data_IF_663737062102
#
_entry.id   IF_663737062102
#
_cell.length_a   1.000
_cell.length_b   1.000
_cell.length_c   1.000
_cell.angle_alpha   90.00
_cell.angle_beta   90.00
_cell.angle_gamma   90.00
#
_symmetry.space_group_name_H-M   'P 1'
#
loop_
_entity.id
_entity.type
_entity.pdbx_description
1 polymer ?
#
# COMPACT_ATOMS: atom_id res chain seq x y z
N UNK A 1 11.98 -13.64 -2.38
CA UNK A 1 11.51 -14.44 -1.19
C UNK A 1 10.76 -13.87 -0.50
N UNK A 2 9.34 -13.71 -0.72
CA UNK A 2 7.92 -12.96 -0.65
C UNK A 2 7.76 -13.90 0.82
N UNK A 3 8.60 -14.03 1.75
CA UNK A 3 7.77 -14.60 2.93
C UNK A 3 6.51 -13.81 3.22
N UNK A 4 5.42 -14.71 3.73
CA UNK A 4 4.21 -14.24 3.91
C UNK A 4 4.27 -13.21 5.49
N UNK A 5 4.58 -11.95 5.40
CA UNK A 5 4.94 -11.51 6.89
C UNK A 5 3.85 -11.59 8.09
N UNK A 6 4.25 -12.53 8.86
CA UNK A 6 2.88 -12.96 9.55
C UNK A 6 3.63 -12.10 10.90
N UNK A 7 2.55 -10.85 11.20
CA UNK A 7 2.85 -10.18 12.49
C UNK A 7 2.84 -10.93 13.57
N UNK A 8 3.17 -12.01 13.88
CA UNK A 8 3.30 -13.12 14.98
C UNK A 8 4.45 -13.43 15.25
N UNK A 9 5.49 -13.11 14.50
CA UNK A 9 7.10 -13.66 14.02
C UNK A 9 7.81 -11.99 14.09
N UNK A 10 6.87 -10.64 14.03
CA UNK A 10 7.70 -9.68 14.40
C UNK A 10 7.99 -9.09 15.62
N UNK A 11 8.99 -8.65 15.94
CA UNK A 11 9.30 -7.72 17.39
C UNK A 11 8.06 -6.80 17.05
N UNK A 12 8.19 -6.11 18.54
CA UNK A 12 6.70 -4.92 18.67
C UNK A 12 7.24 -3.58 17.61
N UNK A 13 8.52 -3.28 17.92
CA UNK A 13 9.66 -2.80 17.06
C UNK A 13 9.44 -2.27 15.63
N UNK A 14 9.69 -3.87 14.88
CA UNK A 14 9.64 -4.04 13.54
C UNK A 14 8.09 -3.87 13.16
N UNK A 15 7.13 -3.57 14.12
CA UNK A 15 5.93 -3.79 13.41
C UNK A 15 5.28 -2.36 13.71
N UNK A 16 6.21 -1.35 14.45
CA UNK A 16 5.58 0.16 14.54
C UNK A 16 6.58 0.73 13.37
N UNK A 17 7.85 0.33 12.82
CA UNK A 17 8.30 0.64 11.77
C UNK A 17 7.71 0.52 10.45
N UNK A 18 7.22 -0.83 10.43
CA UNK A 18 6.21 -1.45 9.30
C UNK A 18 4.87 -0.18 9.44
N UNK A 19 4.65 0.23 10.11
CA UNK A 19 3.39 0.75 10.46
C UNK A 19 3.80 2.13 10.03
N UNK A 20 4.80 2.71 10.07
CA UNK A 20 5.24 4.29 10.09
C UNK A 20 5.48 4.03 8.32
N UNK A 21 6.03 3.12 7.65
CA UNK A 21 6.27 3.06 6.30
C UNK A 21 5.29 3.02 5.51
N UNK A 22 4.18 1.96 6.21
CA UNK A 22 2.85 1.88 5.24
C UNK A 22 2.11 3.45 5.31
N UNK A 23 2.45 4.09 6.06
CA UNK A 23 1.41 5.16 6.36
C UNK A 23 2.21 6.12 5.44
N UNK A 24 3.45 6.69 5.71
CA UNK A 24 3.75 7.38 4.51
C UNK A 24 3.62 6.79 3.06
N UNK A 25 3.66 5.69 2.87
CA UNK A 25 2.96 4.85 1.59
C UNK A 25 1.97 5.63 1.25
N UNK A 26 0.72 5.08 2.11
CA UNK A 26 -0.43 5.56 1.92
C UNK A 26 -0.87 7.35 1.75
N UNK A 27 -0.27 8.38 2.51
CA UNK A 27 0.09 9.40 2.36
C UNK A 27 0.73 10.07 0.93
N UNK A 28 2.02 9.38 0.38
CA UNK A 28 2.40 9.43 -0.76
C UNK A 28 1.74 9.23 -1.36
N UNK A 29 0.85 8.28 -1.98
CA UNK A 29 0.11 7.73 -3.27
C UNK A 29 -1.01 7.97 -2.81
N UNK A 30 -1.61 8.78 -1.81
CA UNK A 30 -3.09 9.25 -1.79
C UNK A 30 -3.81 7.71 -1.62
N UNK A 31 -3.63 6.93 -0.24
CA UNK A 31 -4.55 5.79 0.05
C UNK A 31 -4.93 6.04 1.25
N UNK A 32 -6.22 5.61 1.47
CA UNK A 32 -6.63 5.84 2.77
C UNK A 32 -5.51 5.21 3.77
N UNK A 33 -5.12 5.41 5.16
CA UNK A 33 -4.92 4.53 5.63
C UNK A 33 -5.04 3.89 7.15
N UNK A 34 -4.95 2.45 7.06
CA UNK A 34 -5.25 1.98 8.24
C UNK A 34 -4.58 0.77 8.89
N UNK A 35 -4.64 0.76 9.85
CA UNK A 35 -3.47 -0.04 10.73
C UNK A 35 -4.05 -1.64 10.31
N UNK A 36 -5.02 -2.12 10.52
CA UNK A 36 -5.78 -3.22 9.92
C UNK A 36 -5.65 -3.83 8.56
N UNK A 37 -5.55 -2.95 7.61
CA UNK A 37 -5.07 -2.92 6.32
C UNK A 37 -4.11 -3.80 6.28
N UNK A 38 -2.82 -3.38 7.50
CA UNK A 38 -1.29 -3.78 7.34
C UNK A 38 -1.41 -5.35 7.30
N UNK A 39 -0.11 -6.06 6.80
CA UNK A 39 -0.41 -7.37 6.71
C UNK A 39 -1.73 -8.08 6.03
N UNK A 40 -2.70 -7.73 5.67
CA UNK A 40 -4.06 -8.02 5.17
C UNK A 40 -3.52 -8.18 3.34
N UNK A 41 -3.84 -9.31 3.18
CA UNK A 41 -3.73 -10.00 1.49
C UNK A 41 -4.49 -9.21 0.80
N UNK A 42 -5.94 -9.32 1.18
CA UNK A 42 -7.15 -8.55 0.33
C UNK A 42 -7.16 -7.11 0.28
N UNK A 43 -5.80 -6.48 1.13
CA UNK A 43 -6.39 -5.26 1.18
C UNK A 43 -5.40 -4.84 -0.40
N UNK A 44 -6.28 -3.28 -0.92
CA UNK A 44 -5.54 -3.01 -2.32
C UNK A 44 -4.37 -2.16 -1.92
N UNK A 45 -4.48 -1.33 -0.79
CA UNK A 45 -3.51 -0.63 -0.14
C UNK A 45 -2.10 -1.77 0.00
N UNK A 46 -2.01 -2.50 0.96
CA UNK A 46 -0.82 -3.47 1.10
C UNK A 46 -0.46 -4.29 -0.31
N UNK A 47 -1.35 -4.63 -1.50
CA UNK A 47 -0.42 -4.82 -2.74
C UNK A 47 0.31 -4.37 -3.03
N UNK A 48 -0.09 -2.99 -2.88
CA UNK A 48 0.51 -1.86 -3.98
C UNK A 48 1.95 -1.42 -2.97
N UNK A 49 1.78 -1.49 -1.82
CA UNK A 49 3.10 -1.33 -0.78
C UNK A 49 4.13 -2.19 -1.23
N UNK A 50 3.66 -3.88 -0.87
CA UNK A 50 4.38 -5.05 -1.43
C UNK A 50 5.03 -5.02 -2.80
N UNK A 51 4.28 -4.42 -3.98
CA UNK A 51 4.71 -4.06 -5.09
C UNK A 51 5.97 -2.94 -4.92
N UNK A 52 5.61 -2.13 -3.93
CA UNK A 52 6.95 -1.05 -4.19
C UNK A 52 7.93 -1.66 -3.30
N UNK A 53 8.20 -2.30 -1.90
CA UNK A 53 9.01 -3.19 -1.29
C UNK A 53 9.61 -4.02 -2.42
N UNK A 54 8.82 -4.81 -3.67
CA UNK A 54 9.74 -5.29 -4.57
C UNK A 54 10.29 -4.61 -5.74
N UNK A 55 10.44 -3.49 -5.45
CA UNK A 55 10.75 -2.66 -6.91
C UNK A 55 9.84 -2.32 -8.13
N UNK A 56 8.79 -2.24 -7.79
CA UNK A 56 7.77 -2.66 -8.86
C UNK A 56 7.33 -0.87 -8.71
N UNK A 57 6.77 -0.51 -9.59
CA UNK A 57 6.07 1.21 -9.31
C UNK A 57 4.55 0.54 -8.99
N UNK A 58 4.45 1.04 -7.68
CA UNK A 58 2.87 0.86 -7.39
C UNK A 58 2.03 1.89 -7.98
N UNK A 59 0.94 1.58 -8.06
CA UNK A 59 -0.63 2.39 -8.59
C UNK A 59 -0.35 3.99 -7.64
N UNK A 60 -0.85 4.89 -8.39
CA UNK A 60 -0.23 6.40 -7.55
C UNK A 60 -2.17 6.52 -7.49
N UNK A 61 -3.01 6.45 -6.70
CA UNK A 61 -3.59 6.86 -6.61
C UNK A 61 -4.44 8.53 -6.90
N UNK A 62 -3.55 9.27 -5.89
CA UNK A 62 -4.10 10.48 -6.86
C UNK A 62 -3.69 10.92 -8.05
N UNK A 63 -3.43 10.76 -9.22
CA UNK A 63 -3.48 10.46 -10.50
C UNK A 63 -4.34 9.81 -11.19
N UNK A 64 -4.96 8.44 -10.35
CA UNK A 64 -6.09 8.06 -10.71
C UNK A 64 -7.39 8.66 -10.62
N UNK A 65 -7.53 9.18 -9.34
CA UNK A 65 -8.27 9.83 -8.93
C UNK A 65 -8.89 11.18 -9.97
N UNK A 66 -7.67 11.46 -10.24
CA UNK A 66 -7.69 12.77 -11.22
C UNK A 66 -8.11 12.32 -12.34
N UNK A 67 -7.57 11.32 -12.87
CA UNK A 67 -8.27 11.08 -14.18
C UNK A 67 -9.60 10.31 -14.23
N UNK A 68 -9.98 9.87 -12.88
CA UNK A 68 -11.84 9.68 -12.68
C UNK A 68 -12.65 11.24 -12.86
N UNK A 69 -11.84 12.16 -12.56
CA UNK A 69 -12.46 13.15 -12.24
C UNK A 69 -12.20 13.89 -13.23
N UNK A 70 -11.34 13.99 -14.26
CA UNK A 70 -11.18 14.72 -15.84
C UNK A 70 -12.16 13.57 -16.61
N UNK A 71 -12.77 12.73 -16.29
CA UNK A 71 -14.00 11.84 -17.35
C UNK A 71 -12.53 11.05 -18.32
N UNK A 72 -11.39 11.07 -17.48
CA UNK A 72 -10.52 10.06 -18.95
C UNK A 72 -10.43 8.54 -18.70
N UNK A 73 -11.86 8.33 -18.93
CA UNK A 73 -11.78 6.86 -18.58
C UNK A 73 -11.69 5.73 -19.83
N UNK A 74 -10.47 5.39 -20.47
CA UNK A 74 -10.32 4.55 -22.07
C UNK A 74 -10.60 3.01 -20.74
N UNK A 75 -11.78 2.74 -20.94
CA UNK A 75 -11.61 1.22 -20.24
C UNK A 75 -10.60 0.42 -21.52
N UNK A 76 -9.91 -0.61 -20.86
CA UNK A 76 -9.21 -1.82 -21.73
C UNK A 76 -10.15 -2.64 -20.75
#
# INVERSE_FOLDING_TARGET
MAERVNPRRLSVGEIFDQLDTFRDFCSYYGYRYNEADCWNIRSFQWQQYQKLEKGNEPVNNWLDQLARLNGRRSYN
#
